data_IF_274829043814
#
_entry.id   IF_274829043814
#
_cell.length_a   1.000
_cell.length_b   1.000
_cell.length_c   1.000
_cell.angle_alpha   90.00
_cell.angle_beta   90.00
_cell.angle_gamma   90.00
#
_symmetry.space_group_name_H-M   'P 1'
#
loop_
_entity.id
_entity.type
_entity.pdbx_description
1 polymer ?
#
# COMPACT_ATOMS: atom_id res chain seq x y z
N UNK A 1 -1.21 -1.81 9.30
CA UNK A 1 -1.17 -3.28 8.82
C UNK A 1 -2.36 -3.60 7.98
N UNK A 2 -3.54 -4.13 8.91
CA UNK A 2 -4.83 -4.63 8.36
C UNK A 2 -5.36 -3.40 7.12
N UNK A 3 -5.81 -2.11 7.20
CA UNK A 3 -6.00 -1.49 6.59
C UNK A 3 -5.10 -1.57 5.04
N UNK A 4 -3.75 -1.16 5.39
CA UNK A 4 -3.07 -1.18 3.85
C UNK A 4 -3.02 -2.54 3.04
N UNK A 5 -3.16 -3.73 3.79
CA UNK A 5 -4.17 -4.86 3.43
C UNK A 5 -5.10 -5.29 2.54
N UNK A 6 -6.02 -4.73 3.38
CA UNK A 6 -7.35 -4.39 2.85
C UNK A 6 -7.21 -3.15 1.15
N UNK A 7 -6.54 -2.61 1.05
CA UNK A 7 -6.11 -1.54 0.49
C UNK A 7 -5.36 -2.27 -1.12
N UNK A 8 -4.32 -2.61 -0.80
CA UNK A 8 -3.89 -3.72 -1.91
C UNK A 8 -4.66 -4.67 -2.11
N UNK A 9 -5.58 -5.28 -1.42
CA UNK A 9 -6.28 -6.39 -2.09
C UNK A 9 -7.26 -5.62 -3.19
N UNK A 10 -8.00 -4.66 -2.48
CA UNK A 10 -9.32 -4.10 -3.23
C UNK A 10 -8.06 -3.35 -4.57
N UNK A 11 -6.84 -2.87 -4.50
CA UNK A 11 -6.71 -2.24 -5.87
C UNK A 11 -6.01 -3.64 -6.85
N UNK A 12 -5.23 -4.94 -6.02
CA UNK A 12 -4.87 -5.39 -6.69
C UNK A 12 -6.23 -6.37 -7.50
N UNK A 13 -7.58 -6.58 -6.73
CA UNK A 13 -8.54 -7.04 -7.90
C UNK A 13 -9.37 -6.76 -9.02
N UNK A 14 -9.25 -5.67 -8.54
CA UNK A 14 -9.81 -4.39 -9.64
C UNK A 14 -8.87 -4.57 -10.56
N UNK A 15 -7.41 -4.45 -10.75
CA UNK A 15 -6.32 -4.91 -11.49
C UNK A 15 -6.69 -6.12 -12.41
N UNK A 16 -6.14 -7.19 -11.87
CA UNK A 16 -6.82 -8.54 -11.88
C UNK A 16 -8.02 -8.61 -13.41
N UNK A 17 -9.15 -8.02 -12.52
CA UNK A 17 -10.10 -8.20 -13.40
C UNK A 17 -10.02 -7.86 -15.05
N UNK A 18 -9.44 -6.78 -14.94
CA UNK A 18 -9.08 -5.45 -16.00
C UNK A 18 -7.64 -6.36 -16.92
N UNK A 19 -6.91 -7.02 -16.38
CA UNK A 19 -5.57 -7.85 -17.10
C UNK A 19 -5.83 -9.24 -17.13
N UNK A 20 -7.19 -9.35 -16.55
CA UNK A 20 -6.99 -11.21 -17.10
C UNK A 20 -6.24 -12.10 -16.24
N UNK A 21 -6.14 -11.37 -14.75
CA UNK A 21 -4.85 -12.22 -14.13
C UNK A 21 -5.40 -12.98 -13.24
N UNK A 22 -4.82 -14.10 -12.61
CA UNK A 22 -5.72 -15.09 -11.55
C UNK A 22 -6.00 -14.33 -10.19
N UNK A 23 -7.49 -13.90 -10.55
CA UNK A 23 -7.30 -12.64 -8.79
C UNK A 23 -7.34 -13.62 -7.38
N UNK A 24 -7.55 -15.03 -7.67
CA UNK A 24 -7.66 -15.41 -6.06
C UNK A 24 -6.19 -15.46 -5.70
N UNK A 25 -5.24 -15.76 -6.88
CA UNK A 25 -3.88 -16.06 -6.56
C UNK A 25 -2.91 -14.58 -6.28
N UNK A 26 -4.10 -13.42 -7.03
CA UNK A 26 -3.63 -11.81 -6.40
C UNK A 26 -4.05 -11.61 -4.99
N UNK A 27 -5.32 -12.20 -4.71
CA UNK A 27 -5.84 -11.74 -3.47
C UNK A 27 -5.25 -12.39 -2.23
N UNK A 28 -4.65 -13.78 -2.49
CA UNK A 28 -4.23 -14.74 -1.82
C UNK A 28 -2.42 -13.78 -1.58
N UNK A 29 -1.72 -13.05 -2.66
CA UNK A 29 -0.85 -12.35 -2.50
C UNK A 29 -0.71 -11.47 -1.70
N UNK A 30 -2.13 -10.93 -2.05
CA UNK A 30 -1.63 -9.48 -0.93
C UNK A 30 -2.23 -9.74 0.68
N UNK A 31 -2.60 -10.46 1.14
CA UNK A 31 -3.15 -10.97 2.05
C UNK A 31 -1.98 -11.76 2.58
N UNK A 32 -0.89 -11.92 2.10
CA UNK A 32 0.29 -12.61 2.61
C UNK A 32 1.44 -11.75 2.37
N UNK A 33 1.54 -10.98 1.35
CA UNK A 33 2.84 -10.12 1.45
C UNK A 33 3.50 -9.66 1.81
N UNK A 34 3.17 -8.79 3.16
CA UNK A 34 3.43 -8.53 4.54
C UNK A 34 3.09 -9.38 5.62
N UNK A 35 3.31 -10.63 5.83
CA UNK A 35 2.95 -11.76 6.87
C UNK A 35 4.21 -11.43 7.78
N UNK A 36 5.45 -11.14 7.31
CA UNK A 36 6.30 -11.44 7.75
C UNK A 36 6.77 -10.03 8.80
N UNK A 37 5.92 -9.36 8.69
CA UNK A 37 6.18 -7.95 9.57
C UNK A 37 5.37 -8.37 11.10
N UNK A 38 4.81 -9.71 11.50
CA UNK A 38 4.68 -10.17 12.53
C UNK A 38 5.87 -10.46 13.09
N UNK A 39 6.42 -11.00 12.62
CA UNK A 39 7.86 -11.84 13.26
C UNK A 39 8.74 -10.62 13.17
N UNK A 40 9.16 -9.66 12.41
CA UNK A 40 10.11 -8.70 12.14
C UNK A 40 9.72 -7.50 12.93
N UNK A 41 8.06 -7.24 13.65
CA UNK A 41 8.26 -6.01 14.41
C UNK A 41 7.69 -6.37 16.07
N UNK A 42 8.04 -5.57 16.78
CA UNK A 42 6.81 -5.68 18.04
C UNK A 42 6.31 -4.52 18.49
N UNK A 43 5.43 -4.44 19.03
CA UNK A 43 4.45 -3.55 19.81
C UNK A 43 4.84 -3.40 20.95
N UNK A 44 5.53 -2.17 21.54
CA UNK A 44 5.36 -1.90 23.00
C UNK A 44 5.89 -1.01 23.66
N UNK A 45 4.01 0.27 22.93
CA UNK A 45 3.83 1.48 23.39
C UNK A 45 4.70 2.39 21.89
N UNK A 46 5.30 1.50 21.05
CA UNK A 46 5.66 1.93 19.56
C UNK A 46 6.35 0.50 18.64
N UNK A 47 6.45 1.13 17.77
CA UNK A 47 7.18 -0.17 16.90
C UNK A 47 8.73 -0.34 16.87
N UNK A 48 9.34 -1.60 17.56
CA UNK A 48 10.53 -1.62 17.77
C UNK A 48 10.48 -3.10 16.47
N UNK A 49 12.06 -2.80 15.44
CA UNK A 49 12.90 -4.17 15.30
C UNK A 49 12.75 -5.47 15.97
N UNK A 50 12.49 -6.61 15.64
CA UNK A 50 13.15 -7.59 16.56
C UNK A 50 14.34 -7.56 16.07
N UNK A 51 14.90 -8.77 17.02
CA UNK A 51 16.00 -9.46 16.40
C UNK A 51 16.43 -9.80 15.29
N UNK A 52 15.44 -10.63 15.07
CA UNK A 52 15.21 -11.62 13.57
C UNK A 52 14.69 -10.96 12.38
N UNK A 53 13.67 -10.02 12.94
CA UNK A 53 13.36 -8.52 11.32
C UNK A 53 14.56 -7.81 11.08
N UNK A 54 15.64 -7.47 12.28
CA UNK A 54 16.45 -6.60 11.66
C UNK A 54 17.98 -7.67 10.87
N UNK A 55 17.76 -8.82 11.13
CA UNK A 55 18.62 -9.90 10.38
C UNK A 55 18.43 -10.57 8.89
N UNK A 56 16.85 -10.72 8.93
CA UNK A 56 15.98 -11.22 7.92
C UNK A 56 15.30 -10.40 7.19
N UNK A 57 14.76 -9.06 7.67
CA UNK A 57 13.54 -8.41 7.23
C UNK A 57 12.31 -9.44 6.71
N UNK A 58 11.44 -8.48 6.62
CA UNK A 58 10.12 -9.32 6.70
C UNK A 58 9.59 -10.22 5.04
N UNK A 59 10.43 -9.96 4.45
CA UNK A 59 9.78 -10.56 3.22
C UNK A 59 10.61 -12.50 3.14
N UNK A 60 11.84 -12.28 3.68
CA UNK A 60 12.09 -13.41 4.20
C UNK A 60 11.50 -14.18 5.22
N UNK A 61 11.35 -13.58 5.82
CA UNK A 61 10.11 -14.15 7.85
C UNK A 61 9.42 -14.23 6.98
N UNK A 62 8.57 -13.17 5.92
CA UNK A 62 7.26 -13.88 5.28
C UNK A 62 7.27 -15.23 4.75
N UNK A 63 8.09 -15.69 4.12
CA UNK A 63 8.13 -16.94 3.13
C UNK A 63 8.30 -17.99 3.96
N UNK A 64 9.36 -18.07 5.42
CA UNK A 64 9.55 -18.73 6.03
C UNK A 64 8.67 -19.12 7.38
N UNK A 65 7.35 -18.00 7.57
CA UNK A 65 6.46 -18.54 8.25
C UNK A 65 5.21 -18.99 6.77
N UNK A 66 4.94 -18.77 5.95
CA UNK A 66 4.50 -19.36 5.22
C UNK A 66 5.43 -21.16 4.82
N UNK A 67 6.11 -21.21 4.55
CA UNK A 67 6.28 -22.67 3.84
C UNK A 67 6.13 -23.27 6.04
N UNK A 68 6.71 -22.83 6.85
CA UNK A 68 6.78 -23.63 8.29
C UNK A 68 4.84 -24.17 8.37
N UNK A 69 4.30 -22.88 8.35
CA UNK A 69 2.49 -23.18 8.37
C UNK A 69 1.84 -23.66 7.47
N UNK A 70 2.08 -24.22 6.08
CA UNK A 70 2.27 -25.16 4.67
C UNK A 70 2.51 -26.85 5.43
N UNK A 71 3.66 -26.62 5.99
CA UNK A 71 4.39 -28.00 6.49
C UNK A 71 3.52 -28.34 7.41
N UNK A 72 3.14 -27.55 8.54
CA UNK A 72 2.50 -28.23 9.53
C UNK A 72 0.81 -28.55 9.26
N UNK A 73 0.19 -28.44 8.20
CA UNK A 73 -1.08 -28.87 7.51
C UNK A 73 -1.07 -30.41 7.55
N UNK A 74 -2.04 -31.28 8.31
CA UNK A 74 -2.05 -32.77 7.58
C UNK A 74 -2.29 -32.83 6.39
N UNK A 75 -2.76 -32.45 5.76
CA UNK A 75 -3.29 -32.43 4.56
C UNK A 75 -3.07 -30.90 3.78
N UNK A 76 -2.14 -31.08 2.73
CA UNK A 76 -1.86 -29.83 2.15
C UNK A 76 -2.68 -29.09 1.50
N UNK A 77 -2.78 -27.57 1.80
CA UNK A 77 -4.01 -26.27 1.35
C UNK A 77 -3.91 -26.11 0.38
N UNK A 78 -2.18 -26.38 -0.68
CA UNK A 78 -2.55 -25.73 -1.87
C UNK A 78 -1.06 -26.67 -2.49
N UNK A 79 -1.15 -26.98 -3.70
CA UNK A 79 0.25 -27.72 -4.11
C UNK A 79 1.15 -27.01 -4.32
N UNK A 80 2.71 -27.67 -4.43
CA UNK A 80 3.60 -27.12 -4.71
C UNK A 80 4.40 -26.21 -5.51
N UNK A 81 3.40 -26.03 -6.55
CA UNK A 81 3.41 -24.63 -7.95
C UNK A 81 2.41 -24.04 -7.21
N UNK A 82 1.69 -23.90 -6.48
CA UNK A 82 0.97 -22.69 -5.64
C UNK A 82 2.09 -22.12 -4.98
N UNK A 83 2.25 -22.85 -4.35
CA UNK A 83 3.32 -22.58 -3.02
C UNK A 83 4.69 -22.00 -3.50
N UNK A 84 5.08 -21.84 -4.32
CA UNK A 84 5.73 -21.83 -4.67
C UNK A 84 5.85 -19.65 -5.25
N UNK A 85 4.26 -20.60 -6.19
CA UNK A 85 3.85 -18.70 -6.85
C UNK A 85 3.33 -17.94 -5.36
N UNK A 86 3.16 -18.52 -4.33
CA UNK A 86 2.76 -17.28 -3.30
C UNK A 86 3.91 -17.05 -2.86
N UNK A 87 5.42 -17.29 -2.51
CA UNK A 87 6.24 -17.81 -2.34
C UNK A 87 7.15 -16.57 -3.25
N UNK A 88 7.19 -16.09 -4.46
CA UNK A 88 7.52 -15.60 -5.75
C UNK A 88 6.79 -14.42 -5.06
N UNK A 89 5.24 -14.31 -5.37
CA UNK A 89 4.14 -12.91 -4.39
C UNK A 89 5.33 -11.76 -3.44
N UNK A 90 5.49 -12.73 -2.56
CA UNK A 90 6.12 -12.53 -0.83
C UNK A 90 7.42 -11.78 -1.24
N UNK A 91 8.17 -12.99 -1.89
CA UNK A 91 9.79 -12.53 -2.30
C UNK A 91 10.01 -11.24 -3.33
N UNK A 92 8.99 -10.75 -4.03
CA UNK A 92 8.82 -10.07 -5.06
C UNK A 92 8.16 -8.50 -4.84
N UNK A 93 7.27 -8.63 -4.06
CA UNK A 93 6.30 -7.23 -4.04
C UNK A 93 6.88 -5.93 -3.78
N UNK A 94 8.15 -5.92 -3.19
CA UNK A 94 8.64 -4.45 -3.43
C UNK A 94 9.22 -3.85 -5.12
N UNK A 95 9.21 -4.66 -5.92
CA UNK A 95 9.13 -4.89 -7.03
C UNK A 95 10.43 -4.85 -7.99
N UNK A 96 11.44 -4.22 -6.92
CA UNK A 96 12.87 -3.98 -7.09
C UNK A 96 14.38 -4.29 -6.49
N UNK A 97 15.14 -5.09 -6.35
CA UNK A 97 16.05 -4.92 -5.46
C UNK A 97 16.05 -3.96 -4.30
N UNK A 98 16.40 -2.38 -5.27
CA UNK A 98 16.91 -1.06 -4.25
C UNK A 98 15.62 -1.07 -3.58
N UNK A 99 14.32 -1.45 -3.74
CA UNK A 99 13.50 -1.58 -2.68
C UNK A 99 12.99 -2.09 -1.65
N UNK A 100 13.93 -3.12 -2.12
CA UNK A 100 13.89 -4.52 -0.30
C UNK A 100 13.23 -5.73 -1.35
N UNK A 101 13.21 -5.60 -2.13
CA UNK A 101 12.98 -6.92 -3.05
C UNK A 101 13.72 -8.25 -3.17
N UNK A 102 13.44 -9.52 -2.54
CA UNK A 102 14.12 -10.55 -2.80
C UNK A 102 14.70 -11.11 -4.30
N UNK A 103 13.57 -10.72 -5.17
CA UNK A 103 13.85 -11.00 -6.58
C UNK A 103 12.69 -9.90 -7.48
N UNK A 104 13.02 -9.80 -9.06
CA UNK A 104 12.14 -9.19 -9.36
C UNK A 104 10.82 -9.52 -9.83
N UNK A 105 9.38 -9.02 -9.53
CA UNK A 105 8.15 -9.74 -10.44
C UNK A 105 8.72 -10.58 -11.26
N UNK A 106 7.58 -12.16 -11.62
CA UNK A 106 7.92 -12.33 -13.01
C UNK A 106 6.47 -13.30 -13.35
N UNK A 107 5.44 -12.98 -12.80
CA UNK A 107 4.51 -12.96 -12.88
C UNK A 107 3.30 -12.07 -13.55
N UNK A 108 2.35 -12.21 -13.94
CA UNK A 108 0.94 -11.00 -14.18
C UNK A 108 0.89 -10.92 -12.79
N UNK A 109 0.35 -11.58 -11.82
CA UNK A 109 -0.10 -11.71 -10.38
C UNK A 109 0.94 -10.62 -9.74
N UNK A 110 2.17 -11.07 -9.71
CA UNK A 110 2.96 -10.50 -8.87
C UNK A 110 4.13 -9.03 -9.10
N UNK A 111 3.32 -8.84 -10.65
CA UNK A 111 3.78 -7.67 -11.38
C UNK A 111 2.30 -6.72 -10.54
N UNK A 112 1.06 -6.69 -10.80
CA UNK A 112 -0.14 -6.18 -10.25
C UNK A 112 0.25 -5.90 -8.49
N UNK A 113 0.05 -7.56 -7.78
CA UNK A 113 0.63 -7.48 -6.72
C UNK A 113 1.61 -5.76 -6.08
N UNK A 114 2.74 -6.28 -6.81
CA UNK A 114 3.43 -5.28 -6.08
C UNK A 114 3.28 -3.35 -6.65
N UNK A 115 2.39 -2.95 -7.91
CA UNK A 115 1.58 -1.74 -8.34
C UNK A 115 0.76 -1.50 -7.20
N UNK A 116 0.04 -2.41 -6.46
CA UNK A 116 -1.05 -2.56 -5.52
C UNK A 116 -0.37 -1.88 -4.50
N UNK A 117 1.12 -2.43 -4.03
CA UNK A 117 1.54 -2.24 -2.67
C UNK A 117 2.36 -0.74 -2.81
N UNK A 118 2.61 -0.72 -3.87
CA UNK A 118 3.56 0.94 -4.47
C UNK A 118 1.86 1.84 -4.34
N UNK A 119 0.92 1.56 -4.94
CA UNK A 119 -0.09 2.98 -5.13
C UNK A 119 -0.51 2.86 -3.65
N UNK A 120 -1.11 1.97 -2.57
CA UNK A 120 -1.71 2.07 -1.59
C UNK A 120 -0.58 3.06 -0.94
N UNK A 121 1.36 2.70 -0.45
CA UNK A 121 1.79 3.10 0.13
C UNK A 121 2.05 4.69 -0.21
N UNK A 122 2.24 5.18 -1.41
CA UNK A 122 2.33 6.03 -1.88
C UNK A 122 1.00 6.78 -2.22
N UNK A 123 -0.32 6.86 -2.33
CA UNK A 123 -1.72 7.12 -2.14
C UNK A 123 -1.38 7.75 -0.85
N UNK A 124 -1.02 6.86 0.16
CA UNK A 124 -1.61 7.06 1.80
C UNK A 124 0.07 8.75 2.22
N UNK A 125 0.83 8.00 1.60
CA UNK A 125 2.02 9.27 1.84
C UNK A 125 1.60 10.49 1.05
N UNK A 126 0.97 10.49 -0.34
CA UNK A 126 0.38 11.48 -0.67
C UNK A 126 -0.80 12.31 0.08
N UNK A 127 -1.56 11.45 0.18
CA UNK A 127 -2.51 11.92 0.88
C UNK A 127 -2.42 12.88 2.55
N UNK A 128 -1.40 12.08 3.01
CA UNK A 128 -0.63 12.52 4.59
C UNK A 128 0.34 14.14 3.75
N UNK A 129 0.98 14.10 3.68
CA UNK A 129 1.37 14.97 2.65
C UNK A 129 0.82 16.45 2.47
N UNK A 130 -0.44 16.32 1.45
CA UNK A 130 -1.17 17.76 1.28
C UNK A 130 -2.24 17.90 2.40
N UNK A 131 -2.09 16.98 3.67
CA UNK A 131 -2.67 17.53 4.61
C UNK A 131 -2.02 18.25 5.95
N UNK A 132 -0.75 17.84 5.58
CA UNK A 132 0.51 18.70 6.91
C UNK A 132 0.63 20.42 5.88
N UNK A 133 0.28 21.44 6.54
CA UNK A 133 0.18 22.64 6.43
C UNK A 133 1.52 23.50 6.44
N UNK A 134 2.50 22.12 7.32
CA UNK A 134 3.98 22.49 6.99
C UNK A 134 4.96 22.27 6.07
N UNK A 135 4.42 21.57 5.21
CA UNK A 135 4.94 21.13 3.63
C UNK A 135 5.02 22.57 2.72
N UNK A 136 3.81 23.18 2.99
CA UNK A 136 3.39 24.41 2.07
C UNK A 136 3.83 25.86 2.54
N UNK A 137 4.41 26.70 1.84
CA UNK A 137 5.26 28.02 2.25
C UNK A 137 3.72 28.98 2.17
N UNK A 138 2.90 29.41 3.43
CA UNK A 138 1.51 30.08 3.43
C UNK A 138 0.66 29.51 1.93
N UNK A 139 0.56 30.60 1.18
CA UNK A 139 -0.45 29.82 0.57
C UNK A 139 0.15 29.31 -1.00
N UNK A 140 1.45 29.09 -0.99
CA UNK A 140 1.70 28.27 -2.49
C UNK A 140 0.94 27.04 -2.01
N UNK A 141 0.94 26.76 -3.61
CA UNK A 141 0.61 25.38 -3.97
C UNK A 141 1.34 24.02 -4.29
N UNK A 142 2.76 24.68 -4.24
CA UNK A 142 3.48 23.43 -4.07
C UNK A 142 4.41 22.71 -3.09
N UNK A 143 4.47 22.25 -2.71
CA UNK A 143 5.35 22.21 -0.98
C UNK A 143 6.96 22.66 -1.26
N UNK A 144 7.04 23.10 -0.01
CA UNK A 144 8.61 23.96 -0.04
C UNK A 144 9.76 22.89 -0.47
N UNK A 145 9.59 21.02 0.46
CA UNK A 145 10.58 20.14 0.39
C UNK A 145 9.82 19.26 -0.51
N UNK A 146 10.58 18.59 -0.77
CA UNK A 146 10.26 16.94 -1.67
C UNK A 146 9.79 16.08 -0.53
N UNK A 147 9.05 15.13 -0.26
CA UNK A 147 8.36 14.25 0.27
C UNK A 147 9.52 12.83 -0.05
N UNK A 148 10.02 12.33 1.34
CA UNK A 148 11.01 10.88 0.83
C UNK A 148 10.21 10.13 0.26
N UNK A 149 8.84 9.97 1.12
CA UNK A 149 8.43 8.53 0.54
C UNK A 149 7.80 8.55 -0.61
N UNK A 150 7.71 9.51 -1.47
CA UNK A 150 6.91 9.82 -2.71
C UNK A 150 8.66 10.00 -3.80
N UNK A 151 9.74 9.47 -3.76
CA UNK A 151 10.54 9.31 -4.21
C UNK A 151 11.30 11.03 -4.47
N UNK A 152 11.19 11.62 -3.40
CA UNK A 152 11.40 12.86 -3.12
C UNK A 152 11.02 14.14 -4.14
N UNK A 153 10.19 13.92 -4.45
CA UNK A 153 9.06 14.29 -5.12
C UNK A 153 8.43 15.70 -4.63
N UNK A 154 8.25 16.91 -5.25
CA UNK A 154 6.96 17.91 -4.41
C UNK A 154 5.64 17.43 -4.78
N UNK A 155 4.88 18.00 -3.99
CA UNK A 155 3.28 17.84 -4.06
C UNK A 155 2.57 19.10 -4.22
N UNK A 156 1.45 18.68 -4.86
CA UNK A 156 1.04 19.33 -5.58
C UNK A 156 -0.49 20.31 -4.92
N UNK A 157 -0.94 21.09 -4.41
CA UNK A 157 -2.55 21.37 -3.64
C UNK A 157 -3.74 22.12 -4.60
N UNK A 158 -3.25 22.10 -5.83
CA UNK A 158 -4.18 22.57 -6.52
C UNK A 158 -5.29 21.72 -7.05
N UNK A 159 -6.38 22.40 -6.89
CA UNK A 159 -7.60 21.71 -7.16
C UNK A 159 -7.99 21.94 -8.84
N UNK A 160 -7.88 21.03 -9.89
CA UNK A 160 -8.67 21.27 -11.21
C UNK A 160 -9.73 21.64 -11.26
N UNK A 161 -10.37 22.79 -11.54
CA UNK A 161 -11.90 22.57 -12.08
C UNK A 161 -12.39 22.13 -12.96
N UNK A 162 -12.40 21.21 -13.95
CA UNK A 162 -12.77 20.21 -14.45
C UNK A 162 -14.22 19.58 -14.46
N UNK A 163 -15.07 19.91 -14.89
CA UNK A 163 -16.62 19.31 -14.57
C UNK A 163 -17.48 19.89 -13.80
N UNK A 164 -16.75 21.01 -12.73
CA UNK A 164 -17.49 22.10 -11.74
C UNK A 164 -18.36 22.87 -12.63
N UNK A 165 -19.40 23.27 -13.21
CA UNK A 165 -19.95 24.26 -13.55
C UNK A 165 -20.65 24.76 -12.38
N UNK A 166 -20.35 26.57 -12.33
CA UNK A 166 -20.76 27.14 -10.93
C UNK A 166 -21.91 27.43 -10.61
N UNK A 167 -22.89 26.02 -10.82
CA UNK A 167 -24.00 25.93 -10.23
C UNK A 167 -23.65 25.00 -8.82
N UNK A 168 -23.04 25.54 -7.89
CA UNK A 168 -23.19 25.30 -6.57
C UNK A 168 -23.18 26.23 -5.43
N UNK A 169 -23.13 28.21 -6.55
CA UNK A 169 -23.31 29.27 -5.60
C UNK A 169 -24.51 29.69 -5.45
N UNK A 170 -25.76 29.16 -4.91
CA UNK A 170 -26.95 29.35 -4.94
C UNK A 170 -27.56 28.90 -4.35
N UNK A 171 -27.23 28.69 -2.95
CA UNK A 171 -28.31 28.23 -1.47
C UNK A 171 -28.11 28.29 -0.34
N UNK A 172 -28.52 29.56 0.14
CA UNK A 172 -28.82 29.88 1.66
C UNK A 172 -27.47 30.41 2.21
N UNK A 173 -27.45 31.68 2.62
CA UNK A 173 -27.98 31.96 4.46
C UNK A 173 -28.77 33.55 4.46
N UNK A 174 -29.74 33.75 3.70
CA UNK A 174 -30.40 34.99 4.06
C UNK A 174 -30.35 35.31 5.79
N UNK A 175 -29.82 35.86 6.52
CA UNK A 175 -29.92 36.71 8.01
C UNK A 175 -31.38 36.82 7.67
N UNK A 176 -31.99 36.55 8.96
CA UNK A 176 -32.91 37.54 9.48
C UNK A 176 -32.68 38.95 9.89
N UNK A 177 -33.75 39.70 9.91
CA UNK A 177 -33.48 41.29 10.55
C UNK A 177 -33.89 40.92 12.04
N UNK A 178 -32.63 42.04 12.20
CA UNK A 178 -32.78 42.39 13.87
C UNK A 178 -33.88 42.91 14.54
N UNK A 179 -34.63 42.33 15.23
CA UNK A 179 -36.13 42.86 16.17
C UNK A 179 -35.40 43.54 17.56
N UNK A 180 -35.44 44.87 17.57
CA UNK A 180 -35.14 45.45 19.06
C UNK A 180 -36.67 45.13 19.33
#
# INVERSE_FOLDING_TARGET
>A
MLRHTCEVATIGMATAAGAGADAELVLAGALLHDIGKLEAYRWAGGFTTTEAGSLLGHVALGMMMLARRVAAEERAPCTERELLLLQHLIASHHGRLELGAAVPPMTLEAEILHFADDASAKSASMAAALLDTDHFAGDALVSARGVWQLDRRKVYRGVGDWGRSELSMDHKEERPPSRG
#
